data_IF_668842597851
#
_entry.id   IF_668842597851
#
_cell.length_a   1.000
_cell.length_b   1.000
_cell.length_c   1.000
_cell.angle_alpha   90.00
_cell.angle_beta   90.00
_cell.angle_gamma   90.00
#
_symmetry.space_group_name_H-M   'P 1'
#
loop_
_entity.id
_entity.type
_entity.pdbx_description
1 polymer ?
#
# COMPACT_ATOMS: atom_id res chain seq x y z
N UNK A 1 -13.41 0.84 2.87
CA UNK A 1 -12.45 1.49 1.99
C UNK A 1 -11.04 1.48 2.55
N UNK A 2 -10.24 0.52 2.11
CA UNK A 2 -8.86 0.39 2.57
C UNK A 2 -7.98 -0.21 1.48
N UNK A 3 -6.66 0.00 1.60
CA UNK A 3 -5.71 -0.52 0.63
C UNK A 3 -5.23 -1.91 1.05
N UNK A 4 -5.47 -2.89 0.18
CA UNK A 4 -5.06 -4.26 0.44
C UNK A 4 -3.57 -4.46 0.16
N UNK A 5 -3.03 -5.59 0.58
CA UNK A 5 -1.62 -5.89 0.38
C UNK A 5 -1.35 -6.27 -1.07
N UNK A 6 -1.52 -5.31 -1.97
CA UNK A 6 -1.30 -5.54 -3.39
C UNK A 6 -1.57 -4.27 -4.21
N UNK A 7 -2.45 -3.43 -3.68
CA UNK A 7 -2.80 -2.18 -4.35
C UNK A 7 -1.82 -1.07 -3.98
N UNK A 8 -1.57 -0.17 -4.93
CA UNK A 8 -0.64 0.94 -4.70
C UNK A 8 -1.04 1.73 -3.46
N UNK A 9 -0.07 2.38 -2.84
CA UNK A 9 -0.32 3.17 -1.64
C UNK A 9 0.69 4.31 -1.53
N UNK A 10 0.18 5.55 -1.60
CA UNK A 10 1.02 6.73 -1.51
C UNK A 10 1.22 7.16 -0.06
N UNK A 11 2.38 7.72 0.24
CA UNK A 11 2.70 8.16 1.59
C UNK A 11 1.78 9.30 2.01
N UNK A 12 1.07 9.88 1.05
CA UNK A 12 0.16 10.98 1.31
C UNK A 12 -1.18 10.77 0.60
N UNK A 13 -1.46 9.51 0.25
CA UNK A 13 -2.70 9.19 -0.44
C UNK A 13 -3.91 9.62 0.38
N UNK A 14 -3.71 9.77 1.69
CA UNK A 14 -4.79 10.18 2.56
C UNK A 14 -5.55 8.99 3.14
N UNK A 15 -5.44 7.85 2.49
CA UNK A 15 -6.12 6.63 2.93
C UNK A 15 -5.15 5.72 3.68
N UNK A 16 -5.68 4.58 4.15
CA UNK A 16 -4.86 3.62 4.88
C UNK A 16 -5.11 2.21 4.37
N UNK A 17 -4.16 1.31 4.63
CA UNK A 17 -4.27 -0.08 4.19
C UNK A 17 -5.20 -0.86 5.11
N UNK A 18 -5.68 -2.01 4.63
CA UNK A 18 -6.57 -2.85 5.41
C UNK A 18 -5.84 -3.46 6.60
N UNK A 19 -6.60 -4.05 7.52
CA UNK A 19 -6.01 -4.68 8.69
C UNK A 19 -5.09 -3.72 9.44
N UNK A 20 -3.79 -3.97 9.34
CA UNK A 20 -2.80 -3.14 10.02
C UNK A 20 -1.48 -3.10 9.26
N UNK A 21 -1.57 -3.17 7.93
CA UNK A 21 -0.39 -3.15 7.09
C UNK A 21 -0.05 -1.73 6.66
N UNK A 22 1.21 -1.52 6.28
CA UNK A 22 1.66 -0.19 5.86
C UNK A 22 1.99 -0.20 4.36
N UNK A 23 2.50 0.93 3.88
CA UNK A 23 2.86 1.07 2.47
C UNK A 23 4.36 0.91 2.27
N UNK A 24 4.76 -0.19 1.64
CA UNK A 24 6.17 -0.46 1.39
C UNK A 24 6.44 -0.62 -0.10
N UNK A 25 7.70 -0.56 -0.49
CA UNK A 25 8.09 -0.68 -1.89
C UNK A 25 8.13 -2.16 -2.30
N UNK A 26 7.50 -2.46 -3.44
CA UNK A 26 7.47 -3.82 -3.94
C UNK A 26 8.30 -3.95 -5.21
N UNK A 27 9.55 -4.41 -5.05
CA UNK A 27 10.45 -4.58 -6.18
C UNK A 27 9.82 -5.44 -7.26
N UNK A 28 9.22 -6.56 -6.85
CA UNK A 28 8.56 -7.47 -7.79
C UNK A 28 7.50 -6.74 -8.60
N UNK A 29 6.81 -5.80 -7.97
CA UNK A 29 5.78 -5.02 -8.63
C UNK A 29 6.33 -3.70 -9.18
N UNK A 30 7.64 -3.53 -9.05
CA UNK A 30 8.29 -2.31 -9.53
C UNK A 30 7.47 -1.08 -9.17
N UNK A 31 6.81 -1.13 -8.02
CA UNK A 31 5.98 -0.02 -7.56
C UNK A 31 5.89 -0.01 -6.03
N UNK A 32 5.00 0.83 -5.51
CA UNK A 32 4.81 0.94 -4.07
C UNK A 32 3.39 0.52 -3.68
N UNK A 33 3.28 -0.59 -2.96
CA UNK A 33 1.99 -1.09 -2.52
C UNK A 33 2.02 -1.50 -1.06
N UNK A 34 0.87 -1.85 -0.51
CA UNK A 34 0.76 -2.26 0.88
C UNK A 34 1.10 -3.74 1.03
N UNK A 35 1.42 -4.15 2.25
CA UNK A 35 1.76 -5.54 2.53
C UNK A 35 1.32 -5.95 3.93
#
# INVERSE_FOLDING_TARGET
GCIAKNKECAWFSGEWCCGALSCKYSIKRNLKICV
#
